data_IF_829785111068
#
_entry.id   IF_829785111068
#
_cell.length_a   1.000
_cell.length_b   1.000
_cell.length_c   1.000
_cell.angle_alpha   90.00
_cell.angle_beta   90.00
_cell.angle_gamma   90.00
#
_symmetry.space_group_name_H-M   'P 1'
#
loop_
_entity.id
_entity.type
_entity.pdbx_description
1 polymer ?
#
# COMPACT_ATOMS: atom_id res chain seq x y z
N UNK A 1 18.51 21.42 -0.28
CA UNK A 1 17.13 21.53 0.34
C UNK A 1 16.34 21.33 -1.01
N UNK A 2 16.31 19.95 -1.03
CA UNK A 2 15.44 19.07 -1.85
C UNK A 2 13.80 18.95 -2.13
N UNK A 3 13.51 19.72 -3.58
CA UNK A 3 12.30 19.48 -3.39
C UNK A 3 11.56 17.95 -3.89
N UNK A 4 10.74 18.34 -3.17
CA UNK A 4 9.28 17.16 -2.89
C UNK A 4 8.95 16.64 -4.10
N UNK A 5 9.40 15.94 -4.58
CA UNK A 5 9.15 15.26 -5.85
C UNK A 5 6.96 15.35 -5.46
N UNK A 6 6.85 15.84 -6.92
CA UNK A 6 5.46 15.71 -6.52
C UNK A 6 4.52 15.60 -8.02
N UNK A 7 5.52 15.13 -8.71
CA UNK A 7 5.21 14.29 -10.15
C UNK A 7 6.21 13.63 -10.58
N UNK A 8 5.50 12.11 -11.20
CA UNK A 8 6.28 10.95 -11.67
C UNK A 8 7.50 11.81 -12.13
N UNK A 9 7.82 12.36 -13.23
CA UNK A 9 8.89 13.08 -14.33
C UNK A 9 9.84 13.90 -12.92
N UNK A 10 9.77 13.92 -11.63
CA UNK A 10 11.30 14.55 -10.53
C UNK A 10 12.08 13.00 -10.29
N UNK A 11 11.16 11.49 -10.46
CA UNK A 11 11.75 10.69 -9.39
C UNK A 11 12.92 10.23 -10.09
N UNK A 12 13.44 10.33 -11.81
CA UNK A 12 14.92 10.06 -11.83
C UNK A 12 16.01 10.84 -11.62
N UNK A 13 15.68 12.33 -10.93
CA UNK A 13 16.72 13.07 -10.16
C UNK A 13 16.61 12.96 -8.57
N UNK A 14 16.14 12.41 -8.25
CA UNK A 14 15.51 12.18 -6.70
C UNK A 14 16.90 11.64 -5.78
N UNK A 15 17.77 12.47 -5.68
CA UNK A 15 18.78 12.55 -4.30
C UNK A 15 18.71 10.99 -3.06
N UNK A 16 17.31 11.13 -2.76
CA UNK A 16 17.22 10.06 -1.79
C UNK A 16 16.89 8.88 -2.31
N UNK A 17 16.14 8.70 -3.24
CA UNK A 17 15.75 7.67 -4.35
C UNK A 17 17.11 6.82 -4.60
N UNK A 18 17.98 7.55 -5.36
CA UNK A 18 19.57 7.41 -5.47
C UNK A 18 20.37 6.73 -4.44
N UNK A 19 20.30 7.63 -2.50
CA UNK A 19 20.86 7.19 -1.55
C UNK A 19 19.90 5.60 -1.70
N UNK A 20 18.76 5.57 -1.36
CA UNK A 20 18.05 4.26 -0.74
C UNK A 20 18.53 2.97 -2.12
N UNK A 21 18.41 3.36 -3.43
CA UNK A 21 18.79 2.22 -4.05
C UNK A 21 20.21 2.05 -4.16
N UNK A 22 20.91 3.00 -3.46
CA UNK A 22 22.25 2.70 -3.09
C UNK A 22 23.74 1.62 -2.68
N UNK A 23 24.27 1.84 -2.10
CA UNK A 23 25.16 0.60 -1.53
C UNK A 23 25.68 0.90 -0.50
N UNK A 24 25.16 1.61 1.03
CA UNK A 24 24.64 1.82 1.80
C UNK A 24 23.76 1.30 2.39
N UNK A 25 24.30 0.54 3.58
CA UNK A 25 22.66 0.67 4.36
C UNK A 25 22.33 1.39 4.90
N UNK A 26 20.82 1.86 5.03
CA UNK A 26 19.70 2.52 5.56
C UNK A 26 19.67 2.03 7.13
N UNK A 27 19.87 2.06 8.16
CA UNK A 27 18.74 1.73 9.64
C UNK A 27 17.09 2.01 9.51
N UNK A 28 16.64 1.23 10.13
CA UNK A 28 15.05 1.67 10.40
C UNK A 28 14.43 3.15 11.02
N UNK A 29 15.86 3.51 11.98
CA UNK A 29 15.88 4.62 13.23
C UNK A 29 16.50 5.23 12.18
N UNK A 30 16.98 5.56 11.09
CA UNK A 30 17.65 6.67 10.28
C UNK A 30 16.99 7.98 9.90
N UNK A 31 16.86 9.06 10.35
CA UNK A 31 16.13 10.38 10.10
C UNK A 31 16.02 10.28 8.60
N UNK A 32 16.68 9.94 7.79
CA UNK A 32 16.53 9.56 6.38
C UNK A 32 15.16 9.22 5.85
N UNK A 33 14.71 8.40 6.62
CA UNK A 33 13.19 7.88 6.54
C UNK A 33 11.97 9.21 6.59
N UNK A 34 12.12 10.20 7.46
CA UNK A 34 10.96 11.20 7.34
C UNK A 34 11.36 12.15 6.08
N UNK A 35 12.75 12.08 5.48
CA UNK A 35 12.70 12.98 4.56
C UNK A 35 12.35 12.15 2.88
N UNK A 36 12.73 10.89 2.87
CA UNK A 36 12.19 9.97 2.23
C UNK A 36 11.08 9.35 1.74
N UNK A 37 10.06 9.63 3.13
CA UNK A 37 8.67 9.22 2.43
C UNK A 37 7.58 10.71 2.85
N UNK A 38 8.38 11.48 2.41
CA UNK A 38 7.76 13.03 2.52
C UNK A 38 7.17 13.60 1.73
N UNK A 39 7.23 12.57 0.10
CA UNK A 39 7.03 12.58 -1.19
C UNK A 39 5.29 13.03 -1.03
N UNK A 40 5.03 13.91 -1.84
CA UNK A 40 3.19 14.41 -1.94
C UNK A 40 3.17 13.93 -3.79
N UNK A 41 3.09 12.54 -3.94
CA UNK A 41 2.86 11.87 -4.89
C UNK A 41 1.39 11.15 -4.78
N UNK A 42 0.57 11.69 -5.99
CA UNK A 42 -0.55 10.69 -6.24
C UNK A 42 -0.45 9.31 -6.69
N UNK A 43 -1.71 8.64 -5.88
CA UNK A 43 -1.45 6.96 -6.37
C UNK A 43 -1.95 6.74 -8.08
N UNK A 44 -1.24 6.10 -8.84
CA UNK A 44 -1.79 6.09 -9.96
C UNK A 44 -2.96 5.52 -10.36
N UNK A 45 -4.07 6.20 -11.03
CA UNK A 45 -5.34 6.01 -11.19
C UNK A 45 -5.71 5.36 -12.48
N UNK A 46 -4.96 5.50 -13.68
CA UNK A 46 -5.28 4.87 -14.77
C UNK A 46 -4.04 3.70 -15.02
N UNK A 47 -4.63 2.76 -15.77
CA UNK A 47 -3.35 1.83 -16.19
C UNK A 47 -2.44 2.47 -16.60
N UNK A 48 -2.42 4.00 -17.51
CA UNK A 48 -1.23 4.62 -18.52
C UNK A 48 -0.22 5.04 -17.22
N UNK A 49 -0.63 5.78 -15.86
CA UNK A 49 0.10 6.17 -14.82
C UNK A 49 0.71 5.41 -14.09
N UNK A 50 0.17 4.24 -13.81
CA UNK A 50 0.80 2.90 -13.57
C UNK A 50 2.50 2.26 -14.56
N UNK A 51 2.06 2.61 -15.70
CA UNK A 51 2.57 2.38 -16.59
C UNK A 51 4.24 3.04 -16.96
N UNK A 52 3.51 4.44 -16.27
CA UNK A 52 4.89 5.67 -16.24
C UNK A 52 5.48 5.29 -15.36
N UNK A 53 4.87 5.21 -14.05
CA UNK A 53 5.24 5.52 -12.82
C UNK A 53 6.53 4.05 -12.54
N UNK A 54 5.89 2.89 -13.27
CA UNK A 54 6.48 1.87 -13.69
C UNK A 54 7.98 2.18 -14.62
N UNK A 55 8.39 2.92 -15.70
CA UNK A 55 9.28 2.77 -16.41
C UNK A 55 9.99 3.98 -15.37
N UNK A 56 9.62 4.93 -14.88
CA UNK A 56 10.43 6.14 -14.23
C UNK A 56 10.91 5.25 -13.03
N UNK A 57 10.67 4.18 -12.24
CA UNK A 57 11.40 3.91 -11.18
C UNK A 57 12.26 2.42 -11.53
N UNK A 58 12.21 2.12 -12.88
CA UNK A 58 12.76 1.05 -13.57
C UNK A 58 14.28 1.00 -12.89
N UNK A 59 15.33 2.02 -13.44
CA UNK A 59 16.08 2.48 -13.48
C UNK A 59 16.70 1.82 -11.57
N UNK A 60 15.65 2.68 -10.46
CA UNK A 60 16.29 2.51 -9.43
C UNK A 60 16.11 1.61 -8.95
N UNK A 61 14.76 0.48 -9.38
CA UNK A 61 14.62 -0.87 -8.77
C UNK A 61 15.96 -1.35 -9.42
N UNK A 62 15.89 -1.63 -10.58
CA UNK A 62 17.34 -2.72 -11.02
C UNK A 62 18.55 -2.30 -9.98
N UNK A 63 18.99 -0.86 -9.80
CA UNK A 63 19.88 -0.39 -9.16
C UNK A 63 19.72 -1.05 -7.10
N UNK A 64 18.46 -0.99 -6.86
CA UNK A 64 18.04 -1.83 -5.86
C UNK A 64 18.32 -3.07 -5.99
N UNK A 65 17.60 -3.87 -6.94
CA UNK A 65 17.96 -4.94 -6.88
C UNK A 65 19.48 -5.88 -7.08
N UNK A 66 20.14 -4.83 -7.46
CA UNK A 66 21.29 -5.70 -7.69
C UNK A 66 22.51 -5.49 -6.15
N UNK A 67 21.83 -3.86 -5.09
CA UNK A 67 22.88 -3.71 -3.90
C UNK A 67 22.28 -4.07 -2.56
N UNK A 68 20.60 -4.85 -2.60
CA UNK A 68 19.76 -4.63 -1.63
C UNK A 68 20.20 -6.30 -0.89
N UNK A 69 20.82 -7.11 -1.47
CA UNK A 69 21.08 -8.52 -0.29
C UNK A 69 22.44 -8.20 0.00
N UNK A 70 23.42 -7.00 0.07
CA UNK A 70 24.41 -6.55 0.67
C UNK A 70 23.71 -5.54 1.85
N UNK A 71 23.03 -4.31 0.97
CA UNK A 71 22.58 -3.53 1.94
C UNK A 71 21.27 -3.62 3.30
N UNK A 72 20.21 -4.35 2.72
CA UNK A 72 19.26 -4.35 3.42
C UNK A 72 18.43 -3.84 3.27
N UNK A 73 18.40 -2.72 2.63
CA UNK A 73 17.75 -0.99 2.23
C UNK A 73 16.12 -1.69 2.39
N UNK A 74 15.70 -2.98 1.36
CA UNK A 74 14.33 -2.67 1.46
C UNK A 74 14.07 -3.56 2.77
N UNK A 75 14.37 -4.47 3.56
CA UNK A 75 14.41 -4.95 4.51
C UNK A 75 14.14 -3.33 5.35
N UNK A 76 15.17 -2.88 5.51
CA UNK A 76 14.99 -1.29 5.98
C UNK A 76 13.64 -0.37 5.83
N UNK A 77 13.12 -0.45 4.98
CA UNK A 77 11.69 0.15 4.48
C UNK A 77 10.73 -0.61 5.13
N UNK A 78 10.64 -1.90 4.90
CA UNK A 78 9.19 -2.64 5.45
C UNK A 78 9.12 -2.49 7.04
N UNK A 79 10.20 -2.24 7.70
CA UNK A 79 10.49 -1.96 9.17
C UNK A 79 10.14 -0.83 9.22
N UNK A 80 10.13 0.11 8.67
CA UNK A 80 9.70 1.68 8.99
C UNK A 80 8.27 1.19 8.54
N UNK A 81 7.82 0.78 7.51
CA UNK A 81 6.48 0.94 7.34
C UNK A 81 5.45 -0.15 8.36
N UNK A 82 5.97 -0.63 9.28
CA UNK A 82 5.56 -1.88 10.24
C UNK A 82 5.64 -0.78 11.46
N UNK A 83 6.60 0.13 11.73
CA UNK A 83 6.51 1.21 12.52
C UNK A 83 5.76 2.44 12.70
N UNK A 84 5.35 2.72 11.46
CA UNK A 84 4.13 3.36 10.83
C UNK A 84 3.01 2.82 10.90
N UNK A 85 2.49 1.97 10.77
CA UNK A 85 1.44 0.99 10.67
C UNK A 85 1.11 0.84 12.11
N UNK A 86 2.12 0.54 13.21
CA UNK A 86 1.90 -0.02 14.05
C UNK A 86 1.40 1.38 14.84
N UNK A 87 1.86 2.32 14.62
CA UNK A 87 1.84 3.63 15.05
C UNK A 87 0.27 4.57 15.04
N UNK A 88 -0.28 4.25 13.92
CA UNK A 88 -1.65 4.71 13.22
C UNK A 88 -2.46 3.56 13.77
N UNK A 89 -2.24 2.27 14.43
CA UNK A 89 -3.53 1.59 15.15
C UNK A 89 -3.34 2.06 16.31
N UNK A 90 -2.37 2.59 17.21
CA UNK A 90 -2.26 3.37 18.39
C UNK A 90 -3.75 4.12 19.02
N UNK A 91 -4.09 4.47 20.09
CA UNK A 91 -5.16 4.98 20.35
C UNK A 91 -4.64 6.83 20.44
N UNK A 92 -4.04 7.40 20.18
CA UNK A 92 -2.80 8.71 19.89
C UNK A 92 -3.86 9.46 19.16
N UNK A 93 -4.39 10.57 19.80
CA UNK A 93 -5.17 11.69 18.49
C UNK A 93 -4.70 12.60 17.66
N UNK A 94 -3.32 13.41 18.56
CA UNK A 94 -3.21 14.23 18.01
C UNK A 94 -2.49 14.09 17.01
N UNK A 95 -1.58 13.16 16.09
CA UNK A 95 -1.30 13.68 14.80
C UNK A 95 -1.71 12.61 13.76
N UNK A 96 -3.09 11.75 13.92
CA UNK A 96 -3.35 11.11 12.93
C UNK A 96 -3.25 11.25 11.30
N UNK A 97 -3.36 12.75 11.26
CA UNK A 97 -3.23 12.97 9.57
C UNK A 97 -1.49 12.22 9.37
N UNK A 98 -1.11 12.81 9.97
CA UNK A 98 0.69 12.59 9.44
C UNK A 98 0.90 11.53 9.96
N UNK A 99 0.45 10.63 10.79
CA UNK A 99 0.88 9.37 10.45
C UNK A 99 0.30 8.76 9.41
N UNK A 100 -1.17 8.92 9.29
CA UNK A 100 -1.64 8.36 8.11
C UNK A 100 -0.96 8.74 6.42
N UNK A 101 -0.50 9.66 6.40
CA UNK A 101 0.17 9.77 5.40
C UNK A 101 1.63 9.45 5.19
N UNK A 102 2.44 9.31 5.95
CA UNK A 102 3.27 8.60 6.00
C UNK A 102 3.16 7.58 6.01
N UNK A 103 2.53 6.60 6.08
CA UNK A 103 2.11 5.21 6.46
C UNK A 103 1.56 4.99 4.83
N UNK A 104 1.20 5.38 4.37
CA UNK A 104 0.41 5.44 3.04
C UNK A 104 1.81 5.21 2.07
N UNK A 105 2.71 6.45 2.34
CA UNK A 105 4.18 6.78 1.62
C UNK A 105 4.86 5.30 1.73
N UNK A 106 4.98 4.82 2.90
CA UNK A 106 5.81 3.75 3.12
C UNK A 106 5.12 2.62 2.61
N UNK A 107 4.15 2.07 2.84
CA UNK A 107 3.17 1.40 2.38
C UNK A 107 3.55 1.68 0.22
N UNK A 108 3.15 2.92 -0.02
CA UNK A 108 3.43 3.05 -1.60
C UNK A 108 4.63 2.55 -2.15
N UNK A 109 5.57 3.08 -1.56
CA UNK A 109 7.44 3.13 -1.60
C UNK A 109 7.14 1.16 -1.60
N UNK A 110 6.74 0.55 -0.37
CA UNK A 110 6.68 -1.30 -0.78
C UNK A 110 6.05 -1.91 -1.68
N UNK A 111 4.55 -1.22 -1.81
CA UNK A 111 4.50 -2.10 -3.25
C UNK A 111 5.24 -1.68 -4.81
N UNK A 112 5.44 -0.81 -4.68
CA UNK A 112 6.13 -0.39 -6.05
C UNK A 112 7.47 -1.41 -5.96
N UNK A 113 7.84 -2.11 -4.97
CA UNK A 113 9.28 -2.40 -4.83
C UNK A 113 8.80 -4.10 -5.44
N UNK A 114 7.86 -4.58 -4.43
CA UNK A 114 7.28 -5.97 -4.27
C UNK A 114 6.52 -6.00 -5.92
N UNK A 115 6.02 -5.18 -5.96
CA UNK A 115 5.59 -5.38 -7.64
C UNK A 115 7.07 -6.03 -8.32
N UNK A 116 7.85 -5.42 -8.66
CA UNK A 116 9.35 -4.92 -9.27
C UNK A 116 9.70 -6.67 -9.30
N UNK A 117 9.78 -7.14 -8.42
CA UNK A 117 10.09 -8.05 -7.55
C UNK A 117 9.60 -9.15 -8.05
N UNK A 118 8.29 -9.20 -7.85
CA UNK A 118 7.43 -10.48 -8.36
C UNK A 118 7.45 -10.82 -9.60
N UNK A 119 7.43 -9.50 -10.42
CA UNK A 119 7.71 -9.36 -12.15
C UNK A 119 8.79 -9.69 -12.72
N UNK A 120 10.15 -9.29 -12.14
CA UNK A 120 11.35 -9.59 -12.28
C UNK A 120 12.20 -11.22 -11.98
N UNK A 121 12.25 -11.20 -10.53
CA UNK A 121 13.14 -12.30 -10.26
C UNK A 121 11.73 -13.41 -9.52
N UNK A 122 10.55 -13.12 -9.38
CA UNK A 122 9.71 -14.04 -8.76
C UNK A 122 9.81 -14.11 -7.64
N UNK A 123 8.50 -15.10 -6.51
CA UNK A 123 8.78 -15.20 -5.00
C UNK A 123 9.93 -15.37 -3.84
N UNK A 124 10.49 -16.42 -4.78
CA UNK A 124 11.97 -17.21 -3.91
C UNK A 124 12.79 -16.17 -3.73
N UNK A 125 13.03 -15.96 -4.75
CA UNK A 125 14.32 -14.26 -4.23
C UNK A 125 13.73 -13.24 -4.02
N UNK A 126 12.21 -12.56 -4.34
CA UNK A 126 11.92 -11.56 -3.82
C UNK A 126 11.92 -11.85 -2.34
N UNK A 127 11.68 -13.02 -1.74
CA UNK A 127 11.81 -13.26 -0.34
C UNK A 127 13.12 -13.00 0.35
N UNK A 128 13.95 -13.08 -0.35
CA UNK A 128 15.63 -13.32 -0.22
C UNK A 128 15.61 -11.43 0.03
N UNK A 129 14.80 -10.77 -0.23
CA UNK A 129 15.29 -9.67 -0.41
C UNK A 129 14.44 -8.52 0.71
N UNK A 130 13.35 -8.82 0.68
CA UNK A 130 13.03 -9.92 1.92
C UNK A 130 13.91 -9.87 3.11
N UNK A 131 14.37 -11.08 3.17
CA UNK A 131 14.81 -11.07 3.99
C UNK A 131 16.23 -10.93 4.53
N UNK A 132 16.85 -10.17 3.58
CA UNK A 132 18.44 -9.51 3.06
C UNK A 132 18.56 -8.47 4.85
N UNK A 133 19.34 -9.43 5.39
CA UNK A 133 19.99 -9.15 6.78
C UNK A 133 20.73 -7.54 6.76
N UNK A 134 20.61 -6.74 7.86
CA UNK A 134 21.12 -5.11 7.71
C UNK A 134 22.30 -5.79 8.82
N UNK A 135 23.34 -4.45 8.78
CA UNK A 135 24.35 -4.41 9.00
C UNK A 135 24.81 -3.33 9.59
N UNK A 136 24.98 -3.15 11.13
CA UNK A 136 25.71 -4.16 11.38
C UNK A 136 24.67 -5.30 12.57
N UNK A 137 24.43 -6.49 12.41
CA UNK A 137 23.63 -7.67 13.17
C UNK A 137 23.24 -7.15 14.20
N UNK A 138 22.17 -7.03 14.78
CA UNK A 138 22.06 -7.45 16.06
C UNK A 138 22.33 -8.49 16.68
N UNK A 139 22.85 -8.99 17.62
CA UNK A 139 22.91 -10.70 17.90
C UNK A 139 21.67 -10.97 19.33
N UNK A 140 20.54 -10.95 18.73
CA UNK A 140 19.81 -11.74 19.18
C UNK A 140 18.70 -12.65 18.53
N UNK A 141 18.47 -13.66 18.60
CA UNK A 141 17.38 -14.56 18.39
C UNK A 141 15.82 -13.86 18.44
N UNK A 142 15.27 -13.67 17.94
CA UNK A 142 13.72 -14.29 18.05
C UNK A 142 13.52 -14.42 15.75
N UNK A 143 13.08 -15.61 15.62
CA UNK A 143 13.02 -15.57 13.73
C UNK A 143 11.63 -15.00 13.44
N UNK A 144 11.67 -13.41 13.60
CA UNK A 144 10.23 -12.79 13.17
C UNK A 144 10.91 -12.63 11.19
N UNK A 145 9.72 -13.15 10.73
CA UNK A 145 10.10 -12.77 9.11
C UNK A 145 9.49 -11.79 8.74
N UNK A 146 9.80 -10.62 8.23
CA UNK A 146 9.29 -9.35 7.87
C UNK A 146 8.13 -9.40 7.15
N UNK A 147 8.33 -10.78 6.09
CA UNK A 147 7.25 -10.65 5.00
C UNK A 147 6.09 -11.41 5.48
N UNK A 148 5.92 -11.74 6.73
CA UNK A 148 4.95 -12.32 7.38
C UNK A 148 4.18 -11.24 8.40
N UNK A 149 5.53 -10.49 9.14
CA UNK A 149 4.88 -9.16 9.89
C UNK A 149 4.32 -8.34 8.58
N UNK A 150 4.92 -7.64 7.78
CA UNK A 150 4.39 -7.37 6.42
C UNK A 150 2.99 -7.77 6.60
N UNK A 151 2.72 -9.18 6.18
CA UNK A 151 1.25 -9.45 5.70
C UNK A 151 0.42 -8.80 6.77
N UNK A 152 0.94 -9.18 8.36
CA UNK A 152 -0.14 -9.31 9.52
C UNK A 152 -0.40 -8.09 9.47
N UNK A 153 0.19 -6.54 9.31
CA UNK A 153 0.27 -5.47 9.33
C UNK A 153 -0.79 -4.99 8.43
N UNK A 154 -0.88 -5.39 6.81
CA UNK A 154 -1.50 -5.10 6.19
C UNK A 154 -3.02 -5.69 6.27
N UNK A 155 -3.25 -7.29 6.95
CA UNK A 155 -4.25 -7.32 7.57
C UNK A 155 -5.43 -6.09 8.56
N UNK A 156 -4.54 -6.09 9.61
CA UNK A 156 -4.74 -5.00 10.74
C UNK A 156 -5.08 -3.83 10.10
N UNK A 157 -4.25 -3.30 9.53
CA UNK A 157 -4.68 -2.05 8.95
C UNK A 157 -6.26 -1.99 8.00
N UNK A 158 -6.69 -2.92 7.36
CA UNK A 158 -7.66 -3.21 6.67
C UNK A 158 -8.60 -3.27 8.01
N UNK A 159 -8.56 -3.99 8.86
CA UNK A 159 -9.64 -4.30 9.93
C UNK A 159 -10.09 -3.64 10.42
N UNK A 160 -8.97 -2.99 11.51
CA UNK A 160 -8.74 -2.34 12.76
C UNK A 160 -8.36 -0.87 12.57
N UNK A 161 -7.89 -0.38 11.40
CA UNK A 161 -7.80 1.29 11.52
C UNK A 161 -9.46 1.50 11.18
N UNK A 162 -9.76 2.75 11.53
CA UNK A 162 -11.09 3.32 11.28
C UNK A 162 -11.17 4.07 9.76
N UNK A 163 -12.09 3.48 9.44
CA UNK A 163 -11.86 4.50 7.87
C UNK A 163 -12.74 6.08 7.70
N UNK A 164 -12.24 6.79 7.22
CA UNK A 164 -12.27 8.11 7.00
C UNK A 164 -11.16 8.78 6.05
N UNK A 165 -11.72 10.40 5.96
CA UNK A 165 -11.03 10.75 5.01
C UNK A 165 -8.99 10.68 4.59
N UNK A 166 -8.53 10.52 5.62
CA UNK A 166 -7.17 10.66 6.12
C UNK A 166 -6.75 9.12 5.59
N UNK A 167 -7.12 8.09 6.06
CA UNK A 167 -6.87 6.82 5.87
C UNK A 167 -7.16 6.15 5.20
N UNK A 168 -8.32 6.71 4.37
CA UNK A 168 -8.99 6.05 2.93
C UNK A 168 -7.75 5.47 2.04
N UNK A 169 -7.21 6.51 1.56
CA UNK A 169 -5.95 5.67 0.85
C UNK A 169 -4.77 4.64 1.60
N UNK A 170 -4.76 4.82 2.88
CA UNK A 170 -4.02 3.85 3.70
C UNK A 170 -4.64 2.48 3.70
N UNK A 171 -6.08 2.45 3.59
CA UNK A 171 -6.78 1.36 3.22
C UNK A 171 -6.60 0.73 1.96
N UNK A 172 -6.78 1.62 0.56
CA UNK A 172 -6.63 1.35 -0.48
C UNK A 172 -5.27 0.86 -0.73
N UNK A 173 -3.92 1.58 0.03
CA UNK A 173 -2.59 0.91 -0.43
C UNK A 173 -2.38 -0.04 0.27
N UNK A 174 -3.31 -0.95 1.12
CA UNK A 174 -2.88 -1.74 2.11
C UNK A 174 -3.58 -3.00 1.20
N UNK A 175 -4.53 -3.00 0.34
CA UNK A 175 -5.12 -3.35 -0.13
C UNK A 175 -4.83 -4.08 -1.39
N UNK A 176 -4.33 -3.25 -2.20
CA UNK A 176 -2.97 -2.96 -3.22
C UNK A 176 -1.81 -4.09 -3.23
N UNK A 177 -1.16 -3.86 -1.65
CA UNK A 177 -0.43 -3.90 -1.32
C UNK A 177 -0.48 -5.92 -1.26
N UNK A 178 -1.56 -6.46 -0.58
CA UNK A 178 -1.99 -7.62 -0.56
C UNK A 178 -2.11 -8.51 -1.86
N UNK A 179 -2.83 -7.32 -2.92
CA UNK A 179 -3.14 -7.98 -4.25
C UNK A 179 -2.24 -8.21 -5.07
N UNK A 180 -0.98 -7.10 -4.99
CA UNK A 180 0.49 -7.68 -5.44
C UNK A 180 1.08 -8.39 -4.44
N UNK A 181 1.06 -8.94 -3.55
CA UNK A 181 1.79 -10.21 -3.00
C UNK A 181 1.34 -11.44 -3.51
N UNK A 182 -0.35 -11.00 -3.36
CA UNK A 182 -0.78 -12.89 -3.79
C UNK A 182 -1.12 -12.79 -5.61
N UNK A 183 -0.70 -12.14 -6.29
CA UNK A 183 -0.59 -12.34 -7.07
C UNK A 183 0.62 -12.56 -8.05
N UNK A 184 1.75 -13.37 -6.87
CA UNK A 184 2.50 -13.83 -7.28
C UNK A 184 2.41 -15.19 -7.88
N UNK A 185 0.86 -15.65 -8.56
CA UNK A 185 1.01 -17.07 -8.92
C UNK A 185 0.48 -16.45 -10.72
N UNK A 186 0.45 -15.49 -11.12
CA UNK A 186 0.66 -14.97 -12.31
C UNK A 186 1.97 -14.86 -12.75
N UNK A 187 3.15 -15.03 -11.82
CA UNK A 187 4.63 -14.92 -12.48
C UNK A 187 5.43 -15.92 -11.92
N UNK A 188 4.82 -17.35 -11.17
CA UNK A 188 5.25 -18.09 -10.61
C UNK A 188 4.89 -19.58 -11.58
N UNK A 189 5.17 -20.32 -12.15
CA UNK A 189 4.90 -22.19 -12.15
C UNK A 189 4.72 -22.62 -11.19
N UNK A 190 5.45 -22.50 -9.84
CA UNK A 190 5.03 -23.30 -8.51
C UNK A 190 3.50 -23.57 -8.30
N UNK A 191 2.99 -24.53 -7.95
CA UNK A 191 1.37 -24.91 -7.61
C UNK A 191 1.07 -23.95 -6.22
N UNK A 192 0.15 -23.31 -5.88
CA UNK A 192 0.00 -22.19 -4.98
C UNK A 192 0.01 -22.93 -3.34
N UNK A 193 0.40 -23.94 -3.02
CA UNK A 193 0.28 -24.82 -1.97
C UNK A 193 1.77 -25.01 -1.24
N UNK A 194 2.44 -24.47 -2.29
CA UNK A 194 4.36 -24.47 -2.05
C UNK A 194 4.45 -22.93 -1.84
N UNK A 195 3.64 -21.69 -2.35
CA UNK A 195 3.97 -20.38 -2.03
C UNK A 195 3.65 -19.92 -0.87
N UNK A 196 4.87 -19.27 -0.34
CA UNK A 196 5.34 -18.70 0.55
C UNK A 196 4.15 -18.02 1.46
N UNK A 197 3.41 -16.99 0.19
CA UNK A 197 2.81 -15.74 0.44
C UNK A 197 1.17 -16.63 0.77
N UNK A 198 0.93 -17.57 -0.14
CA UNK A 198 -0.18 -18.27 -0.14
C UNK A 198 -0.32 -18.94 1.50
N UNK A 199 0.57 -19.48 1.96
CA UNK A 199 0.72 -20.55 3.20
C UNK A 199 0.38 -19.31 4.19
N UNK A 200 1.08 -17.98 4.14
CA UNK A 200 0.89 -16.89 5.22
C UNK A 200 -0.87 -16.73 5.15
N UNK A 201 -1.30 -16.19 3.76
CA UNK A 201 -2.68 -15.98 3.76
C UNK A 201 -3.18 -16.95 4.62
N UNK A 202 -3.19 -18.43 4.07
CA UNK A 202 -3.98 -19.43 4.11
C UNK A 202 -3.84 -20.24 5.25
N UNK A 203 -2.92 -19.66 6.42
CA UNK A 203 -2.70 -20.35 7.38
C UNK A 203 -3.59 -20.20 8.93
N UNK A 204 -3.05 -21.07 9.77
CA UNK A 204 -4.79 -21.21 10.96
C UNK A 204 -4.40 -19.82 11.56
N UNK A 205 -3.54 -19.23 11.42
CA UNK A 205 -3.62 -17.87 12.40
C UNK A 205 -4.68 -16.69 11.55
N UNK A 206 -4.38 -17.20 10.20
CA UNK A 206 -5.26 -16.09 9.33
C UNK A 206 -6.51 -16.51 9.73
N UNK A 207 -7.30 -17.19 9.94
CA UNK A 207 -8.26 -18.12 10.87
C UNK A 207 -9.12 -16.88 11.57
N UNK A 208 -8.45 -16.48 12.52
CA UNK A 208 -8.93 -15.47 13.64
C UNK A 208 -9.40 -14.02 12.64
N UNK A 209 -8.71 -13.84 11.65
CA UNK A 209 -8.83 -12.33 11.28
C UNK A 209 -10.02 -12.51 10.15
N UNK A 210 -9.72 -13.73 9.29
CA UNK A 210 -11.01 -13.87 8.19
C UNK A 210 -12.00 -13.34 8.50
N UNK A 211 -12.41 -13.56 9.68
CA UNK A 211 -14.27 -12.66 9.43
C UNK A 211 -14.40 -11.51 9.38
N UNK A 212 -13.40 -10.79 9.97
CA UNK A 212 -12.91 -9.21 10.44
C UNK A 212 -12.95 -9.13 8.84
N UNK A 213 -12.15 -9.21 8.69
CA UNK A 213 -11.60 -9.32 7.04
C UNK A 213 -13.09 -9.21 5.39
N UNK A 214 -13.32 -10.32 6.03
CA UNK A 214 -14.46 -10.32 4.82
C UNK A 214 -15.77 -9.72 5.17
N UNK A 215 -16.34 -9.81 6.35
CA UNK A 215 -17.08 -8.37 7.14
C UNK A 215 -16.61 -6.60 6.45
N UNK A 216 -15.71 -6.73 6.63
CA UNK A 216 -14.68 -5.47 6.54
C UNK A 216 -14.61 -4.68 4.53
N UNK A 217 -14.36 -5.92 3.40
CA UNK A 217 -14.30 -6.02 2.30
C UNK A 217 -15.66 -5.93 1.89
N UNK A 218 -16.62 -6.64 2.57
CA UNK A 218 -18.09 -6.78 1.97
C UNK A 218 -18.46 -5.18 2.59
N UNK A 219 -17.99 -4.63 3.52
CA UNK A 219 -18.87 -3.18 4.05
C UNK A 219 -18.10 -2.23 3.15
N UNK A 220 -17.03 -2.60 2.87
CA UNK A 220 -16.98 -1.33 1.94
C UNK A 220 -17.45 -1.40 0.34
N UNK A 221 -17.60 -2.60 0.18
CA UNK A 221 -18.21 -2.94 -1.33
C UNK A 221 -19.83 -2.22 -1.59
N UNK A 222 -20.61 -3.02 -0.01
CA UNK A 222 -21.58 -2.30 -0.08
C UNK A 222 -22.03 -0.80 0.13
N UNK A 223 -21.13 -0.16 0.81
CA UNK A 223 -21.60 1.26 1.29
C UNK A 223 -20.51 1.98 -0.07
N UNK A 224 -19.76 1.86 -1.03
CA UNK A 224 -19.21 2.06 -2.00
C UNK A 224 -18.93 3.81 -1.85
N UNK A 225 -18.31 3.90 -0.84
CA UNK A 225 -17.72 5.46 -0.17
C UNK A 225 -16.82 5.89 -1.34
N UNK A 226 -17.33 7.06 -1.52
CA UNK A 226 -16.81 7.76 -3.02
C UNK A 226 -15.11 8.20 -1.94
N UNK A 227 -14.16 8.21 -2.91
CA UNK A 227 -12.81 8.92 -2.81
C UNK A 227 -12.69 10.15 -2.20
N UNK A 228 -12.07 10.87 -1.04
CA UNK A 228 -11.80 11.93 -0.88
C UNK A 228 -11.77 12.74 -1.96
N UNK A 229 -12.46 14.27 -1.95
CA UNK A 229 -12.09 14.97 -3.17
C UNK A 229 -10.61 15.19 -3.05
N UNK A 230 -10.19 15.39 -4.49
CA UNK A 230 -8.90 15.70 -4.58
C UNK A 230 -8.10 14.94 -4.34
N UNK A 231 -8.17 13.49 -3.88
CA UNK A 231 -7.41 12.80 -3.82
C UNK A 231 -6.91 12.06 -5.76
N UNK A 232 -7.89 12.08 -6.25
CA UNK A 232 -8.07 11.00 -7.06
C UNK A 232 -8.15 11.83 -8.53
N UNK A 233 -8.38 13.14 -8.46
CA UNK A 233 -8.99 14.21 -9.64
C UNK A 233 -7.38 14.65 -10.43
N UNK A 234 -6.79 14.61 -11.62
CA UNK A 234 -6.29 14.75 -12.29
C UNK A 234 -6.36 16.69 -12.97
N UNK A 235 -5.58 17.24 -11.87
CA UNK A 235 -6.48 18.79 -12.28
C UNK A 235 -4.93 19.04 -13.46
N UNK A 236 -5.53 19.76 -14.80
CA UNK A 236 -4.11 20.30 -15.72
C UNK A 236 -3.58 21.29 -15.03
N UNK A 237 -2.23 21.38 -14.50
CA UNK A 237 -1.50 22.35 -14.53
C UNK A 237 -1.32 23.17 -12.78
N UNK A 238 -1.65 22.34 -12.10
CA UNK A 238 -1.45 22.16 -10.46
C UNK A 238 -1.02 21.68 -9.89
N UNK A 239 0.00 22.06 -8.77
CA UNK A 239 0.62 21.52 -7.54
C UNK A 239 -0.36 20.47 -7.20
N UNK A 240 -0.55 19.25 -6.96
CA UNK A 240 -1.19 18.69 -6.11
C UNK A 240 -1.09 18.78 -4.65
N UNK A 241 -0.99 19.95 -4.01
CA UNK A 241 -1.78 19.64 -2.38
C UNK A 241 -2.77 19.03 -2.51
N UNK A 242 -2.22 17.62 -2.05
CA UNK A 242 -3.21 16.86 -1.21
C UNK A 242 -4.31 17.73 -0.47
N UNK A 243 -5.55 17.56 -0.02
CA UNK A 243 -6.93 17.96 0.82
C UNK A 243 -5.89 17.56 2.42
N UNK A 244 -5.20 16.73 2.34
CA UNK A 244 -4.39 16.76 3.33
C UNK A 244 -3.01 17.29 3.82
N UNK A 245 -2.32 17.87 2.47
CA UNK A 245 -1.31 18.93 2.70
C UNK A 245 -1.90 20.22 3.13
N UNK A 246 -3.53 20.65 2.18
CA UNK A 246 -3.56 21.82 2.54
C UNK A 246 -4.29 22.26 3.55
N UNK A 247 -4.65 21.09 4.07
CA UNK A 247 -4.74 21.68 5.69
C UNK A 247 -3.98 21.48 6.39
N UNK A 248 -2.81 20.59 5.89
CA UNK A 248 -1.21 20.91 7.04
C UNK A 248 -0.54 22.34 6.55
N UNK A 249 -0.74 23.02 5.31
CA UNK A 249 0.28 23.84 5.04
C UNK A 249 -0.58 25.19 5.48
N UNK A 250 -2.29 25.23 6.16
CA UNK A 250 -2.83 26.39 6.27
C UNK A 250 -2.93 26.44 7.65
N UNK A 251 -2.21 25.50 8.46
CA UNK A 251 -1.88 25.37 9.77
C UNK A 251 -1.22 25.58 10.19
N UNK A 252 0.18 25.74 9.61
CA UNK A 252 1.57 26.47 9.18
C UNK A 252 1.94 27.70 8.81
N UNK A 253 0.96 28.16 7.67
CA UNK A 253 0.55 29.27 7.69
C UNK A 253 -0.55 29.77 7.73
N UNK A 254 -1.02 30.52 9.04
CA UNK A 254 -1.81 31.15 9.19
C UNK A 254 -2.15 32.16 8.59
N UNK A 255 -3.22 31.99 7.64
CA UNK A 255 -3.87 33.39 7.14
C UNK A 255 -4.07 33.75 5.23
N UNK A 256 -4.58 32.91 4.69
CA UNK A 256 -5.30 33.36 3.47
C UNK A 256 -6.45 32.52 3.19
N UNK A 257 -7.43 32.88 2.64
CA UNK A 257 -8.19 32.21 2.34
C UNK A 257 -8.74 32.24 1.30
N UNK A 258 -9.44 30.76 0.34
CA UNK A 258 -10.69 31.22 -0.65
C UNK A 258 -11.43 30.00 -1.03
N UNK A 259 -13.10 30.57 -0.61
CA UNK A 259 -13.19 29.42 -1.28
C UNK A 259 -13.73 28.70 -2.50
N UNK A 260 -13.98 28.08 -3.18
CA UNK A 260 -14.94 28.01 -4.42
C UNK A 260 -15.46 26.05 -4.88
N UNK A 261 -17.03 26.47 -4.64
CA UNK A 261 -17.46 25.37 -5.19
C UNK A 261 -17.08 24.80 -6.38
N UNK A 262 -17.31 23.58 -7.38
CA UNK A 262 -18.08 23.18 -8.38
C UNK A 262 -18.52 21.41 -8.80
N UNK A 263 -20.07 21.35 -8.21
CA UNK A 263 -20.64 20.15 -9.33
C UNK A 263 -20.74 20.61 -10.40
N UNK A 264 -20.02 18.93 -11.25
CA UNK A 264 -20.99 19.32 -12.43
C UNK A 264 -21.09 17.95 -12.77
N UNK A 265 -21.64 17.28 -12.92
CA UNK A 265 -22.34 15.80 -13.47
C UNK A 265 -22.81 15.91 -14.82
N UNK A 266 -22.35 15.03 -16.44
CA UNK A 266 -23.13 15.06 -17.03
C UNK A 266 -22.79 12.94 -17.59
N UNK A 267 -23.80 13.15 -18.18
CA UNK A 267 -24.04 11.42 -18.45
C UNK A 267 -23.72 10.88 -19.90
N UNK A 268 -23.63 9.51 -19.74
CA UNK A 268 -24.24 8.43 -21.14
C UNK A 268 -23.31 7.70 -21.73
N UNK A 269 -23.29 6.44 -21.09
CA UNK A 269 -23.67 5.18 -21.96
C UNK A 269 -22.09 4.45 -22.30
N UNK A 270 -22.01 3.60 -21.65
CA UNK A 270 -22.01 2.08 -21.41
C UNK A 270 -21.15 1.48 -20.22
N UNK A 271 -21.54 0.11 -20.40
CA UNK A 271 -20.95 -0.88 -19.45
C UNK A 271 -19.53 -0.83 -18.23
N UNK A 272 -18.89 -0.24 -19.52
CA UNK A 272 -17.13 -0.08 -19.39
C UNK A 272 -17.29 1.32 -19.01
N UNK A 273 -17.91 1.92 -19.14
CA UNK A 273 -17.84 3.35 -18.51
C UNK A 273 -18.12 3.56 -17.30
N UNK A 274 -19.12 3.24 -16.93
CA UNK A 274 -19.83 3.02 -15.86
C UNK A 274 -18.72 2.13 -14.39
N UNK A 275 -18.02 1.13 -15.17
CA UNK A 275 -16.94 0.26 -14.48
C UNK A 275 -15.96 0.99 -14.57
N UNK A 276 -15.20 2.19 -15.62
CA UNK A 276 -13.96 2.86 -15.45
C UNK A 276 -14.50 4.13 -14.69
N UNK A 277 -15.79 4.50 -14.43
CA UNK A 277 -16.57 5.66 -13.67
C UNK A 277 -16.23 5.10 -12.08
N UNK A 278 -16.81 3.42 -11.67
CA UNK A 278 -16.42 3.06 -10.21
C UNK A 278 -15.30 2.74 -9.90
N UNK A 279 -14.38 2.48 -11.01
CA UNK A 279 -12.62 2.37 -10.39
C UNK A 279 -12.23 3.52 -9.71
N UNK A 280 -12.77 4.77 -10.62
CA UNK A 280 -12.02 6.27 -10.64
C UNK A 280 -13.06 6.48 -9.63
N UNK A 281 -14.26 6.69 -8.96
CA UNK A 281 -14.84 7.13 -7.91
C UNK A 281 -14.76 6.69 -6.71
N UNK A 282 -15.09 5.27 -6.70
CA UNK A 282 -14.90 4.32 -5.28
C UNK A 282 -14.08 3.12 -5.63
N UNK A 283 -12.88 3.50 -5.59
CA UNK A 283 -11.80 1.86 -5.72
C UNK A 283 -11.29 1.54 -4.55
N UNK A 284 -12.18 1.66 -3.50
CA UNK A 284 -11.67 0.84 -2.24
C UNK A 284 -12.63 -0.27 -2.73
N UNK A 285 -14.06 0.56 -3.07
CA UNK A 285 -14.75 -0.75 -3.39
C UNK A 285 -14.52 -1.95 -4.08
N UNK A 286 -14.23 -1.50 -5.28
CA UNK A 286 -13.61 -2.15 -6.64
C UNK A 286 -12.53 -2.84 -5.93
N UNK A 287 -11.35 -2.55 -5.66
CA UNK A 287 -10.29 -3.09 -4.84
C UNK A 287 -10.45 -4.12 -3.51
N UNK A 288 -11.79 -3.91 -3.04
CA UNK A 288 -11.69 -4.84 -1.88
C UNK A 288 -12.58 -5.77 -2.03
N UNK A 289 -13.51 -5.83 -3.26
CA UNK A 289 -13.94 -6.69 -3.80
C UNK A 289 -13.25 -7.86 -4.25
N UNK A 290 -12.27 -7.44 -5.32
CA UNK A 290 -11.41 -7.91 -5.98
C UNK A 290 -9.99 -8.84 -4.56
N UNK A 291 -10.22 -8.15 -3.77
CA UNK A 291 -9.32 -8.87 -3.01
C UNK A 291 -9.77 -10.39 -2.09
N UNK A 292 -11.49 -9.89 -1.96
CA UNK A 292 -12.54 -10.74 -1.93
C UNK A 292 -12.15 -11.93 -2.22
N UNK A 293 -12.26 -11.50 -3.87
CA UNK A 293 -12.43 -12.83 -4.51
C UNK A 293 -11.04 -13.41 -4.82
N UNK A 294 -9.99 -13.28 -4.88
CA UNK A 294 -8.52 -13.81 -4.93
C UNK A 294 -8.44 -14.44 -3.70
N UNK A 295 -9.03 -14.04 -2.67
CA UNK A 295 -9.20 -14.37 -1.14
C UNK A 295 -9.81 -15.74 -1.24
N UNK A 296 -11.14 -15.93 -1.62
CA UNK A 296 -12.19 -16.62 -1.14
C UNK A 296 -12.09 -17.73 -2.09
N UNK A 297 -11.48 -17.60 -3.68
CA UNK A 297 -11.61 -18.61 -4.94
C UNK A 297 -10.41 -19.67 -4.51
N UNK A 298 -9.46 -19.03 -3.79
CA UNK A 298 -8.12 -19.66 -3.42
C UNK A 298 -8.40 -21.89 -3.17
N UNK A 299 -7.63 -22.49 -3.84
CA UNK A 299 -7.85 -23.58 -3.72
C UNK A 299 -6.42 -24.44 -2.82
N UNK A 300 -5.57 -23.52 -2.28
CA UNK A 300 -4.66 -24.20 -1.41
C UNK A 300 -4.80 -24.67 -0.18
N UNK A 301 -5.53 -24.67 0.97
CA UNK A 301 -5.87 -25.00 1.97
C UNK A 301 -7.28 -26.05 1.45
N UNK A 302 -6.91 -26.79 2.40
CA UNK A 302 -8.40 -28.33 2.77
C UNK A 302 -9.27 -27.53 3.03
N UNK A 303 -9.27 -26.65 4.13
CA UNK A 303 -10.52 -25.47 4.47
C UNK A 303 -9.94 -23.99 4.21
N UNK A 304 -10.60 -23.32 3.36
CA UNK A 304 -10.22 -22.07 2.93
C UNK A 304 -11.00 -20.90 3.67
N UNK A 305 -10.28 -20.35 5.00
CA UNK A 305 -10.75 -19.30 5.91
C UNK A 305 -11.46 -18.66 5.61
N UNK A 306 -10.90 -17.78 4.55
CA UNK A 306 -12.16 -16.78 3.80
C UNK A 306 -13.37 -17.29 3.48
N UNK A 307 -13.14 -18.14 2.75
CA UNK A 307 -14.58 -18.91 2.22
C UNK A 307 -15.13 -19.50 3.17
N UNK A 308 -14.99 -20.22 4.36
CA UNK A 308 -15.54 -20.62 5.41
C UNK A 308 -16.05 -19.71 6.29
N UNK A 309 -15.47 -18.57 6.32
CA UNK A 309 -15.68 -17.15 6.99
C UNK A 309 -17.38 -16.57 6.15
N UNK A 310 -16.95 -16.18 4.92
CA UNK A 310 -18.03 -15.66 3.74
C UNK A 310 -19.82 -16.68 3.86
N UNK A 311 -19.21 -18.09 3.83
CA UNK A 311 -20.49 -18.63 3.94
C UNK A 311 -21.13 -19.32 5.23
N UNK A 312 -20.16 -18.81 6.51
CA UNK A 312 -20.79 -19.04 7.51
C UNK A 312 -20.72 -17.26 8.23
N UNK A 313 -21.21 -16.68 7.40
CA UNK A 313 -21.65 -14.99 7.91
C UNK A 313 -22.83 -14.88 8.41
N UNK A 314 -22.93 -14.76 9.55
CA UNK A 314 -23.65 -14.14 10.39
C UNK A 314 -23.67 -12.87 10.38
N UNK A 315 -25.26 -12.32 10.24
CA UNK A 315 -25.31 -10.64 10.76
C UNK A 315 -24.62 -10.47 12.09
N UNK A 316 -24.44 -9.35 12.08
CA UNK A 316 -23.61 -8.74 13.21
C UNK A 316 -24.55 -7.74 13.89
N UNK A 317 -25.83 -8.20 14.41
CA UNK A 317 -26.83 -7.62 14.87
C UNK A 317 -27.88 -8.49 15.75
N UNK A 318 -27.14 -8.51 16.86
CA UNK A 318 -27.63 -8.82 18.41
C UNK A 318 -27.17 -8.62 19.27
#
# INVERSE_FOLDING_TARGET
MGTTPSRYDDLSKNIYLEKFCGKKSILPNDPFWNTFLSYNMRPPVTRNDQIELDSRLDSSCQQLLANNISTGNFGSLIQVALMRASNLLAPMQNQKIISAWQTYNALFAVRCILKYLIETVGEEEMIKHIEAPQLPVPTQSNASYRLKDLFEALVDIITDVPLCEFTYVVHLEAINCLLVLLSVQLFSQTAAEYSCIYRIAMHSHSSEHAPAMVCTLLHNFVQQEHAPPGLLTQQPGGSIVFSIAAGLWNVITMGMGSSLKNVQVTSNGTSEEEERKRDTETPLASQSLLLLLVLTNHCTATQNPYRNALFTFIDMQG
#
